data_IF_567562815099
#
_entry.id   IF_567562815099
#
_cell.length_a   1.000
_cell.length_b   1.000
_cell.length_c   1.000
_cell.angle_alpha   90.00
_cell.angle_beta   90.00
_cell.angle_gamma   90.00
#
_symmetry.space_group_name_H-M   'P 1'
#
loop_
_entity.id
_entity.type
_entity.pdbx_description
1 polymer ?
#
# COMPACT_ATOMS: atom_id res chain seq x y z
N UNK A 1 -17.40 -31.01 16.10
CA UNK A 1 -16.56 -30.89 16.96
C UNK A 1 -16.27 -31.69 18.18
N UNK A 2 -16.87 -32.24 18.69
CA UNK A 2 -16.67 -33.58 19.59
C UNK A 2 -15.59 -34.93 19.15
N UNK A 3 -16.21 -35.24 17.73
CA UNK A 3 -16.20 -36.42 16.87
C UNK A 3 -14.97 -36.61 15.85
N UNK A 4 -15.20 -35.15 15.46
CA UNK A 4 -14.02 -34.70 14.73
C UNK A 4 -12.29 -34.84 15.35
N UNK A 5 -12.65 -33.92 16.96
CA UNK A 5 -11.51 -33.62 18.08
C UNK A 5 -10.96 -35.10 18.05
N UNK A 6 -11.78 -36.49 18.48
CA UNK A 6 -11.69 -38.19 18.84
C UNK A 6 -10.89 -38.44 17.86
N UNK A 7 -11.29 -38.08 16.40
CA UNK A 7 -10.91 -38.24 15.19
C UNK A 7 -8.80 -38.16 15.25
N UNK A 8 -8.87 -36.75 15.26
CA UNK A 8 -7.67 -36.26 15.07
C UNK A 8 -6.79 -36.90 16.02
N UNK A 9 -7.01 -36.90 17.10
CA UNK A 9 -6.49 -37.33 18.29
C UNK A 9 -6.16 -38.89 18.61
N UNK A 10 -7.11 -39.45 17.49
CA UNK A 10 -6.45 -41.40 17.97
C UNK A 10 -5.67 -41.68 16.24
N UNK A 11 -5.53 -40.40 15.23
CA UNK A 11 -4.86 -40.16 14.14
C UNK A 11 -3.57 -39.94 14.95
N UNK A 12 -3.59 -38.91 15.20
CA UNK A 12 -1.94 -38.60 16.06
C UNK A 12 -1.29 -39.15 16.85
N UNK A 13 -2.13 -40.33 17.65
CA UNK A 13 -1.48 -41.36 18.53
C UNK A 13 -1.15 -42.89 17.26
N UNK A 14 -1.92 -42.90 15.95
CA UNK A 14 -1.83 -43.75 15.07
C UNK A 14 -0.24 -43.75 14.30
N UNK A 15 -0.26 -42.28 14.43
CA UNK A 15 1.11 -41.34 13.18
C UNK A 15 2.14 -42.02 14.36
N UNK A 16 1.69 -41.36 15.35
CA UNK A 16 3.05 -41.25 16.58
C UNK A 16 3.79 -42.96 16.43
N UNK A 17 2.97 -43.60 16.80
CA UNK A 17 3.21 -45.15 16.94
C UNK A 17 3.87 -45.52 15.75
N UNK A 18 3.31 -45.56 14.43
CA UNK A 18 4.26 -45.43 13.78
C UNK A 18 5.60 -45.37 13.03
N UNK A 19 5.75 -44.01 13.83
CA UNK A 19 7.14 -43.08 14.03
C UNK A 19 7.95 -44.28 14.47
N UNK A 20 7.14 -44.19 16.08
CA UNK A 20 7.99 -45.34 17.03
C UNK A 20 8.45 -46.42 16.59
N UNK A 21 7.39 -47.53 15.79
CA UNK A 21 7.77 -48.41 15.00
C UNK A 21 8.66 -48.51 13.91
N UNK A 22 9.23 -47.34 12.92
CA UNK A 22 9.89 -47.02 12.01
C UNK A 22 11.05 -46.61 12.42
N UNK A 23 11.41 -46.16 14.00
CA UNK A 23 12.65 -45.99 14.52
C UNK A 23 13.62 -46.99 15.28
N UNK A 24 12.45 -47.69 15.66
CA UNK A 24 12.91 -49.18 16.21
C UNK A 24 13.08 -50.38 15.35
N UNK A 25 13.11 -49.83 13.66
CA UNK A 25 13.51 -51.32 12.84
C UNK A 25 14.30 -51.40 12.60
N UNK A 26 15.42 -52.17 12.73
CA UNK A 26 16.55 -52.61 12.29
C UNK A 26 17.15 -52.40 10.71
N UNK A 27 17.35 -51.20 10.11
CA UNK A 27 17.99 -50.63 9.25
C UNK A 27 19.04 -52.17 8.69
N UNK A 28 18.31 -53.09 8.12
CA UNK A 28 19.04 -54.01 7.23
C UNK A 28 18.45 -55.14 7.44
N UNK A 29 18.26 -55.67 6.10
CA UNK A 29 18.45 -57.23 5.21
C UNK A 29 16.95 -57.81 5.95
N UNK A 30 15.97 -57.50 5.43
CA UNK A 30 14.78 -58.06 4.25
C UNK A 30 13.67 -57.05 4.05
N UNK A 31 13.41 -56.64 2.57
CA UNK A 31 12.89 -55.53 2.33
C UNK A 31 11.81 -54.84 2.45
N UNK A 32 12.58 -53.57 2.84
CA UNK A 32 12.09 -52.26 3.20
C UNK A 32 10.17 -52.29 3.77
N UNK A 33 9.94 -52.80 4.70
CA UNK A 33 8.56 -52.63 5.34
C UNK A 33 8.40 -50.65 5.64
N UNK A 34 7.74 -50.12 5.18
CA UNK A 34 7.82 -48.55 5.79
C UNK A 34 6.72 -48.52 6.91
N UNK A 35 6.95 -48.59 8.20
CA UNK A 35 5.94 -48.39 8.84
C UNK A 35 4.70 -47.15 8.99
N UNK A 36 5.68 -46.29 7.79
CA UNK A 36 4.71 -44.73 8.12
C UNK A 36 3.88 -45.24 6.93
N UNK A 37 2.63 -44.95 7.36
CA UNK A 37 1.67 -44.85 6.37
C UNK A 37 0.85 -45.93 6.44
N UNK A 38 0.83 -47.31 6.96
CA UNK A 38 0.45 -48.45 7.49
C UNK A 38 -1.24 -48.33 7.85
N UNK A 39 -0.77 -47.51 9.08
CA UNK A 39 -2.43 -47.56 9.46
C UNK A 39 -3.36 -46.09 9.85
N UNK A 40 -1.91 -45.03 9.67
CA UNK A 40 -2.86 -43.72 9.18
C UNK A 40 -3.64 -43.68 8.03
N UNK A 41 -3.35 -44.19 7.41
CA UNK A 41 -4.40 -44.10 5.26
C UNK A 41 -5.83 -44.62 6.17
N UNK A 42 -6.02 -45.51 6.83
CA UNK A 42 -7.32 -45.66 6.96
C UNK A 42 -8.56 -44.37 7.31
N UNK A 43 -7.68 -43.29 7.94
CA UNK A 43 -8.51 -41.96 8.58
C UNK A 43 -8.62 -41.10 7.03
N UNK A 44 -7.50 -41.48 5.70
CA UNK A 44 -7.91 -40.16 4.67
C UNK A 44 -9.77 -40.03 4.64
N UNK A 45 -10.34 -41.55 4.50
CA UNK A 45 -11.86 -40.72 3.96
C UNK A 45 -12.51 -39.88 4.78
N UNK A 46 -12.26 -40.06 6.26
CA UNK A 46 -12.81 -39.06 6.82
C UNK A 46 -11.94 -37.70 6.83
N UNK A 47 -10.89 -37.50 6.60
CA UNK A 47 -10.12 -36.19 6.72
C UNK A 47 -11.16 -35.00 6.17
N UNK A 48 -11.91 -35.69 5.04
CA UNK A 48 -12.41 -33.90 4.48
C UNK A 48 -13.17 -33.16 5.88
N UNK A 49 -14.13 -34.02 7.25
CA UNK A 49 -14.27 -33.49 8.25
C UNK A 49 -13.68 -32.76 8.71
N UNK A 50 -11.98 -33.07 9.21
CA UNK A 50 -11.04 -32.31 9.27
C UNK A 50 -10.70 -30.83 9.20
N UNK A 51 -10.84 -30.83 7.27
CA UNK A 51 -10.71 -29.84 6.68
C UNK A 51 -11.80 -28.60 6.81
N UNK A 52 -13.22 -29.42 6.78
CA UNK A 52 -14.32 -28.41 7.20
C UNK A 52 -14.47 -27.84 8.51
N UNK A 53 -14.14 -28.25 9.19
CA UNK A 53 -13.66 -28.08 11.07
C UNK A 53 -12.79 -27.04 10.76
N UNK A 54 -11.73 -26.90 10.42
CA UNK A 54 -10.65 -26.63 10.26
C UNK A 54 -10.97 -24.57 9.30
N UNK A 55 -11.43 -25.12 8.26
CA UNK A 55 -12.71 -23.74 7.37
C UNK A 55 -13.21 -23.14 8.52
N UNK A 56 -14.29 -23.92 9.32
CA UNK A 56 -15.35 -23.38 10.25
C UNK A 56 -14.42 -22.39 11.32
N UNK A 57 -13.36 -23.00 11.97
CA UNK A 57 -12.13 -22.36 12.95
C UNK A 57 -11.46 -21.07 12.79
N UNK A 58 -11.08 -20.81 11.14
CA UNK A 58 -10.34 -20.03 11.04
C UNK A 58 -11.07 -18.66 10.61
N UNK A 59 -12.26 -19.16 9.96
CA UNK A 59 -13.69 -18.14 9.71
C UNK A 59 -13.90 -17.65 11.10
N UNK A 60 -14.04 -18.50 12.23
CA UNK A 60 -14.64 -17.91 13.62
C UNK A 60 -13.45 -16.86 14.08
N UNK A 61 -12.11 -17.29 14.04
CA UNK A 61 -10.80 -16.73 14.61
C UNK A 61 -10.88 -15.33 13.75
N UNK A 62 -11.10 -15.75 12.35
CA UNK A 62 -10.53 -14.40 11.48
C UNK A 62 -11.90 -12.93 12.34
N UNK A 63 -13.44 -13.46 11.94
CA UNK A 63 -14.05 -12.49 12.70
C UNK A 63 -14.04 -11.67 14.00
N UNK A 64 -13.38 -12.77 15.22
CA UNK A 64 -13.07 -12.40 16.21
C UNK A 64 -12.03 -11.44 16.10
N UNK A 65 -11.14 -11.58 15.32
CA UNK A 65 -10.22 -11.01 15.60
C UNK A 65 -10.19 -9.13 14.59
N UNK A 66 -11.57 -9.71 13.92
CA UNK A 66 -11.64 -8.58 12.82
C UNK A 66 -12.92 -7.17 14.53
N UNK A 67 -13.61 -7.98 14.72
CA UNK A 67 -14.19 -7.70 15.53
C UNK A 67 -13.66 -6.91 16.87
N UNK A 68 -12.38 -7.43 17.25
CA UNK A 68 -11.69 -6.73 18.33
C UNK A 68 -10.68 -6.12 17.83
N UNK A 69 -10.46 -5.62 16.76
CA UNK A 69 -9.47 -4.85 16.20
C UNK A 69 -9.38 -3.05 16.11
N UNK A 70 -8.36 -2.49 16.69
CA UNK A 70 -8.56 -1.43 16.85
C UNK A 70 -8.53 -0.33 15.58
N UNK A 71 -8.11 -0.37 14.88
CA UNK A 71 -8.32 -0.44 13.10
C UNK A 71 -6.63 0.89 12.94
N UNK A 72 -5.72 0.98 14.34
CA UNK A 72 -4.64 1.75 14.22
C UNK A 72 -3.01 0.78 14.43
N UNK A 73 -2.27 1.13 13.75
CA UNK A 73 -1.10 0.62 13.82
C UNK A 73 -0.55 0.45 15.82
N UNK A 74 -0.12 -0.46 15.81
CA UNK A 74 0.63 -0.77 17.15
C UNK A 74 1.67 -0.20 17.04
N UNK A 75 1.99 0.32 18.90
CA UNK A 75 3.07 1.37 18.71
C UNK A 75 4.96 0.40 18.44
N UNK A 76 5.13 -0.92 18.22
CA UNK A 76 5.85 -1.70 17.51
C UNK A 76 6.23 -2.01 17.04
N UNK A 77 4.97 -1.99 15.65
CA UNK A 77 4.92 -2.69 14.62
C UNK A 77 3.42 -1.56 13.41
N UNK A 78 4.21 -1.25 12.55
CA UNK A 78 3.10 -0.06 11.93
C UNK A 78 2.05 -1.19 11.44
N UNK A 79 2.02 -2.39 11.53
CA UNK A 79 0.86 -2.98 11.21
C UNK A 79 -1.09 -3.34 12.24
N UNK A 80 -1.25 -3.70 11.84
CA UNK A 80 -3.01 -3.94 12.26
C UNK A 80 -2.39 -5.57 13.27
N UNK A 81 -2.42 -5.51 14.31
CA UNK A 81 -2.26 -6.62 15.27
C UNK A 81 -3.48 -7.97 14.77
N UNK A 82 -4.64 -8.21 13.94
CA UNK A 82 -4.74 -9.16 13.85
C UNK A 82 -4.48 -9.54 12.45
N UNK A 83 -3.40 -8.69 11.80
CA UNK A 83 -2.68 -9.56 10.47
C UNK A 83 -1.62 -10.86 11.21
N UNK A 84 -0.71 -10.18 12.36
CA UNK A 84 0.20 -11.10 12.99
C UNK A 84 -0.44 -12.46 13.74
N UNK A 85 -1.86 -11.94 14.39
CA UNK A 85 -2.37 -12.97 15.03
C UNK A 85 -2.87 -14.30 13.83
N UNK A 86 -3.60 -13.45 12.89
CA UNK A 86 -4.03 -14.37 11.85
C UNK A 86 -3.09 -15.24 11.53
N UNK A 87 -1.88 -14.72 10.83
CA UNK A 87 -0.32 -15.36 10.77
C UNK A 87 -0.03 -16.85 11.30
N UNK A 88 0.24 -15.92 12.61
CA UNK A 88 0.37 -17.15 13.83
C UNK A 88 -0.51 -18.18 13.91
N UNK A 89 -2.47 -18.21 13.82
CA UNK A 89 -2.85 -18.56 14.02
C UNK A 89 -3.02 -19.82 12.67
N UNK A 90 -3.22 -19.47 11.77
CA UNK A 90 -2.65 -20.13 10.16
C UNK A 90 -1.46 -20.80 10.68
N UNK A 91 -0.17 -20.00 11.05
CA UNK A 91 0.69 -21.15 11.03
C UNK A 91 0.71 -22.46 12.31
N UNK A 92 0.18 -22.42 13.34
CA UNK A 92 -0.32 -23.43 13.90
C UNK A 92 -1.37 -24.58 13.55
N UNK A 93 -2.10 -23.84 12.49
CA UNK A 93 -2.91 -25.01 11.80
C UNK A 93 -2.14 -25.58 10.80
N UNK A 94 -1.38 -25.10 10.01
CA UNK A 94 -0.25 -25.97 8.84
C UNK A 94 0.80 -26.62 9.99
N UNK A 95 1.46 -26.09 11.14
CA UNK A 95 1.79 -27.62 11.76
C UNK A 95 1.07 -28.33 12.35
N UNK A 96 -0.25 -28.26 13.31
CA UNK A 96 -0.60 -29.79 13.28
C UNK A 96 -1.42 -30.31 12.15
N UNK A 97 -1.19 -29.88 10.86
CA UNK A 97 -1.49 -30.88 9.45
C UNK A 97 -0.43 -31.31 8.98
N UNK A 98 0.57 -30.95 9.25
CA UNK A 98 2.07 -31.56 8.86
C UNK A 98 2.23 -32.97 9.61
N UNK A 99 1.86 -32.45 10.99
CA UNK A 99 2.03 -33.85 12.16
C UNK A 99 0.80 -34.68 11.70
N UNK A 100 -0.26 -34.13 11.05
CA UNK A 100 -1.14 -35.62 10.73
C UNK A 100 -0.83 -36.49 9.77
N UNK A 101 -0.30 -35.38 8.56
CA UNK A 101 -0.60 -35.81 7.13
C UNK A 101 0.00 -34.73 6.60
N UNK A 102 0.96 -34.96 5.00
CA UNK A 102 1.88 -34.38 4.21
C UNK A 102 0.64 -35.27 2.96
N UNK A 103 -0.24 -35.25 2.58
CA UNK A 103 -0.61 -35.89 1.66
C UNK A 103 -1.62 -34.96 0.99
N UNK A 104 -2.86 -35.52 0.41
CA UNK A 104 -3.82 -35.15 -0.17
C UNK A 104 -4.74 -34.02 1.18
N UNK A 105 -4.84 -34.48 1.95
CA UNK A 105 -5.16 -33.69 2.99
C UNK A 105 -4.68 -31.88 3.90
N UNK A 106 -3.13 -32.56 3.67
CA UNK A 106 -1.94 -30.89 3.79
C UNK A 106 -2.84 -30.31 2.51
N UNK A 107 -2.15 -31.00 1.50
CA UNK A 107 -2.83 -30.28 0.14
C UNK A 107 -4.32 -29.65 0.26
N UNK A 108 -5.04 -29.98 0.40
CA UNK A 108 -6.24 -29.20 0.79
C UNK A 108 -6.54 -28.16 1.54
N UNK A 109 -5.66 -28.39 2.78
CA UNK A 109 -5.34 -27.10 4.17
C UNK A 109 -4.92 -25.54 2.67
N UNK A 110 -4.09 -25.60 2.14
CA UNK A 110 -3.79 -24.76 1.28
C UNK A 110 -4.80 -23.78 1.21
N UNK A 111 -6.04 -24.34 0.42
CA UNK A 111 -6.93 -23.79 0.06
C UNK A 111 -7.95 -22.82 1.11
N UNK A 112 -8.27 -23.78 2.13
CA UNK A 112 -8.41 -22.75 3.55
C UNK A 112 -7.80 -21.72 3.72
N UNK A 113 -6.49 -21.74 3.94
CA UNK A 113 -5.88 -20.64 4.04
C UNK A 113 -5.53 -19.36 3.34
N UNK A 114 -5.68 -19.50 1.72
CA UNK A 114 -6.34 -18.84 0.82
C UNK A 114 -7.41 -18.16 0.60
N UNK A 115 -8.53 -19.12 1.11
CA UNK A 115 -9.89 -18.50 1.55
C UNK A 115 -10.04 -17.07 2.42
N UNK A 116 -8.91 -17.97 3.79
CA UNK A 116 -8.48 -16.93 4.98
C UNK A 116 -8.45 -15.36 4.54
N UNK A 117 -7.04 -15.84 4.05
CA UNK A 117 -6.58 -14.81 3.56
C UNK A 117 -7.14 -13.53 2.54
N UNK A 118 -7.93 -13.93 1.70
CA UNK A 118 -8.81 -13.11 0.67
C UNK A 118 -10.03 -12.38 1.77
N UNK A 119 -10.85 -13.36 2.10
CA UNK A 119 -11.38 -12.93 3.42
C UNK A 119 -11.41 -11.70 4.43
N UNK A 120 -9.76 -11.65 4.36
CA UNK A 120 -9.04 -10.61 5.19
C UNK A 120 -8.84 -9.17 4.42
N UNK A 121 -8.42 -9.62 3.04
CA UNK A 121 -8.20 -8.43 1.87
C UNK A 121 -9.67 -7.93 2.20
N UNK A 122 -10.61 -8.75 2.06
CA UNK A 122 -11.81 -7.96 1.96
C UNK A 122 -12.27 -7.22 2.99
N UNK A 123 -12.03 -7.80 4.42
CA UNK A 123 -12.27 -7.02 5.68
C UNK A 123 -11.73 -5.59 5.17
N UNK A 124 -10.20 -5.90 5.22
CA UNK A 124 -9.58 -4.30 5.06
C UNK A 124 -9.72 -3.46 3.98
N UNK A 125 -10.55 -3.79 2.84
CA UNK A 125 -10.94 -3.25 1.62
C UNK A 125 -11.94 -2.14 2.64
N UNK A 126 -13.21 -3.18 2.72
CA UNK A 126 -14.09 -2.37 3.69
C UNK A 126 -14.04 -1.17 4.11
N UNK A 127 -12.60 -1.03 4.62
CA UNK A 127 -12.45 -0.16 5.47
C UNK A 127 -11.75 1.05 4.76
N UNK A 128 -11.36 0.96 3.91
CA UNK A 128 -11.10 2.20 2.76
C UNK A 128 -12.15 3.28 2.41
N UNK A 129 -11.97 4.55 2.34
CA UNK A 129 -13.33 5.21 2.02
C UNK A 129 -13.86 5.03 1.20
N UNK A 130 -15.09 5.27 0.48
CA UNK A 130 -15.96 5.11 -1.03
C UNK A 130 -15.01 5.81 -1.96
N UNK A 131 -14.96 5.62 -2.89
CA UNK A 131 -14.35 6.32 -3.95
C UNK A 131 -15.05 7.36 -4.59
N UNK A 132 -16.00 7.42 -4.01
CA UNK A 132 -17.14 9.14 -4.58
C UNK A 132 -17.91 9.41 -3.55
N UNK A 133 -17.36 10.18 -2.22
CA UNK A 133 -18.54 10.78 -1.65
C UNK A 133 -18.01 12.26 -1.50
N UNK A 134 -19.03 12.60 -1.96
CA UNK A 134 -18.85 14.17 -2.71
C UNK A 134 -18.64 15.03 -0.75
N UNK A 135 -17.51 15.49 -1.16
CA UNK A 135 -16.53 16.35 -0.16
C UNK A 135 -17.93 17.72 -0.47
N UNK A 136 -18.32 18.06 0.78
CA UNK A 136 -19.34 19.17 1.11
C UNK A 136 -18.08 20.21 1.50
N UNK A 137 -17.53 21.05 0.54
CA UNK A 137 -16.73 22.11 0.65
C UNK A 137 -17.06 23.16 1.34
N UNK A 138 -17.59 22.87 2.67
CA UNK A 138 -17.81 24.50 3.24
C UNK A 138 -17.14 24.88 4.46
N UNK A 139 -16.87 23.23 4.96
CA UNK A 139 -16.43 23.78 6.43
C UNK A 139 -15.14 24.37 6.41
N UNK A 140 -15.13 25.58 7.30
CA UNK A 140 -13.90 25.74 7.93
C UNK A 140 -13.20 25.02 8.37
N UNK A 141 -11.95 24.73 8.46
CA UNK A 141 -11.22 23.29 9.69
C UNK A 141 -11.48 23.82 10.96
N UNK A 142 -12.29 22.95 11.70
CA UNK A 142 -12.87 22.96 13.26
C UNK A 142 -11.89 21.85 13.77
N UNK A 143 -11.68 21.83 14.83
CA UNK A 143 -10.81 20.95 15.90
C UNK A 143 -11.48 19.27 15.35
N UNK A 144 -12.60 19.12 15.36
CA UNK A 144 -12.92 17.84 15.16
C UNK A 144 -12.89 17.88 13.37
N UNK A 145 -12.84 18.21 12.34
CA UNK A 145 -12.74 18.10 10.94
C UNK A 145 -10.74 17.21 11.49
N UNK A 146 -10.19 18.32 11.36
CA UNK A 146 -8.82 17.74 11.82
C UNK A 146 -8.71 16.26 12.67
N UNK A 147 -9.33 16.08 14.03
CA UNK A 147 -9.10 14.72 14.76
C UNK A 147 -9.35 14.28 13.62
N UNK A 148 -11.10 14.09 13.39
CA UNK A 148 -11.31 12.69 11.88
C UNK A 148 -10.39 12.66 10.87
N UNK A 149 -9.90 13.87 10.33
CA UNK A 149 -8.61 13.25 9.48
C UNK A 149 -7.46 12.77 10.13
N UNK A 150 -6.83 12.81 11.22
CA UNK A 150 -6.13 12.23 11.33
C UNK A 150 -6.16 11.12 12.01
N UNK A 151 -7.25 10.39 12.09
CA UNK A 151 -7.40 9.00 12.27
C UNK A 151 -7.45 8.57 11.08
N UNK A 152 -8.69 8.72 9.84
CA UNK A 152 -8.54 8.44 8.92
C UNK A 152 -6.87 8.08 8.35
N UNK A 153 -6.27 9.28 8.32
CA UNK A 153 -4.96 9.57 7.86
C UNK A 153 -4.41 7.84 8.64
N UNK A 154 -3.89 7.83 9.52
CA UNK A 154 -3.78 6.70 10.57
C UNK A 154 -4.18 5.84 10.45
N UNK A 155 -5.25 5.30 10.12
CA UNK A 155 -5.72 3.73 9.59
C UNK A 155 -5.46 3.40 8.45
N UNK A 156 -5.58 4.40 7.36
CA UNK A 156 -4.85 4.61 6.30
C UNK A 156 -3.77 3.95 6.23
N UNK A 157 -2.92 4.16 7.08
CA UNK A 157 -1.33 4.34 6.83
C UNK A 157 -1.27 2.29 7.76
N UNK A 158 -2.18 2.44 8.38
CA UNK A 158 -2.07 0.87 9.47
C UNK A 158 -2.13 -0.14 7.91
N UNK A 159 -3.17 0.42 7.14
CA UNK A 159 -3.48 -0.87 6.32
C UNK A 159 -3.06 -1.13 5.19
N UNK A 160 -2.06 -0.09 4.34
CA UNK A 160 -0.79 0.16 3.54
C UNK A 160 0.50 -1.24 4.08
N UNK A 161 0.64 -1.02 5.66
CA UNK A 161 1.89 -1.15 6.06
C UNK A 161 1.20 -3.12 5.82
N UNK A 162 -0.08 -3.33 7.01
CA UNK A 162 -0.50 -4.30 6.75
C UNK A 162 -0.81 -5.44 5.51
N UNK A 163 -1.13 -4.46 4.89
CA UNK A 163 -0.70 -5.23 3.31
C UNK A 163 0.06 -5.82 2.59
N UNK A 164 1.30 -4.91 2.54
CA UNK A 164 2.81 -5.09 2.22
C UNK A 164 3.11 -6.50 3.18
N UNK A 165 3.06 -6.27 4.54
CA UNK A 165 3.31 -7.55 5.65
C UNK A 165 3.00 -8.45 5.12
N UNK A 166 1.35 -8.47 4.71
CA UNK A 166 0.42 -9.90 4.68
C UNK A 166 1.20 -10.33 3.35
N UNK A 167 1.08 -9.62 2.60
CA UNK A 167 1.53 -10.31 1.21
C UNK A 167 2.82 -10.76 1.21
N UNK A 168 4.09 -10.06 1.62
CA UNK A 168 5.01 -10.92 1.98
C UNK A 168 5.37 -12.27 2.93
N UNK A 169 4.40 -12.15 3.99
CA UNK A 169 4.25 -13.07 4.71
C UNK A 169 3.46 -14.56 4.05
N UNK A 170 3.04 -14.01 3.27
CA UNK A 170 2.34 -15.01 1.99
C UNK A 170 3.12 -15.52 1.28
N UNK A 171 3.62 -14.81 0.49
CA UNK A 171 4.86 -15.61 -0.31
C UNK A 171 5.59 -16.65 0.93
N UNK A 172 6.17 -16.33 2.61
CA UNK A 172 6.68 -17.46 2.95
C UNK A 172 5.84 -18.47 3.05
N UNK A 173 4.79 -17.97 4.02
CA UNK A 173 3.75 -19.19 3.99
C UNK A 173 3.53 -20.15 2.67
N UNK A 174 3.34 -20.00 0.86
CA UNK A 174 3.34 -20.64 0.15
C UNK A 174 4.81 -21.43 0.15
N UNK A 175 6.22 -21.17 0.03
CA UNK A 175 7.19 -21.84 0.30
C UNK A 175 7.29 -22.23 1.85
N UNK A 176 6.81 -22.43 2.68
CA UNK A 176 6.45 -23.16 3.79
C UNK A 176 5.75 -24.74 3.82
N UNK A 177 4.88 -24.38 2.60
CA UNK A 177 3.52 -25.41 2.47
C UNK A 177 4.16 -26.12 1.34
N UNK A 178 5.00 -25.65 0.39
CA UNK A 178 5.57 -26.21 -0.61
C UNK A 178 6.73 -27.35 -0.03
N UNK A 179 7.51 -27.10 0.88
CA UNK A 179 8.62 -28.01 1.78
C UNK A 179 8.03 -28.91 2.53
N UNK A 180 6.75 -28.85 2.72
CA UNK A 180 6.30 -29.86 3.55
C UNK A 180 5.12 -31.02 3.34
N UNK A 181 4.60 -30.16 1.83
CA UNK A 181 3.78 -31.56 1.27
C UNK A 181 4.05 -32.60 0.50
N UNK A 182 3.84 -33.23 -0.07
CA UNK A 182 4.21 -34.45 -0.77
C UNK A 182 4.32 -34.13 -2.20
N UNK A 183 5.68 -34.28 -2.72
CA UNK A 183 6.07 -33.95 -4.32
C UNK A 183 4.69 -33.86 -5.60
N UNK A 184 3.69 -34.70 -5.08
CA UNK A 184 2.77 -35.28 -5.66
C UNK A 184 1.83 -33.45 -6.05
N UNK A 185 1.64 -33.09 -4.93
CA UNK A 185 1.28 -31.87 -4.62
C UNK A 185 2.26 -30.39 -4.66
N UNK A 186 3.49 -30.49 -4.58
CA UNK A 186 4.06 -29.54 -4.72
C UNK A 186 4.02 -28.14 -6.10
N UNK A 187 3.89 -28.88 -6.78
CA UNK A 187 3.81 -27.63 -7.81
C UNK A 187 1.84 -27.42 -8.17
N UNK A 188 1.47 -27.49 -7.44
CA UNK A 188 0.09 -26.99 -7.26
C UNK A 188 -0.46 -26.36 -6.26
N UNK A 189 0.39 -26.07 -5.29
CA UNK A 189 0.95 -25.04 -4.28
C UNK A 189 1.36 -23.73 -4.76
N UNK A 190 -0.12 -22.74 -4.41
CA UNK A 190 0.17 -21.45 -5.61
C UNK A 190 -0.76 -20.35 -4.31
N UNK A 191 -0.31 -19.44 -4.70
CA UNK A 191 -0.51 -18.21 -3.48
C UNK A 191 -0.58 -17.30 -3.92
N UNK A 192 0.03 -16.68 -5.43
CA UNK A 192 0.29 -15.46 -5.95
C UNK A 192 -0.67 -14.82 -6.24
N UNK A 193 -1.92 -15.26 -6.58
CA UNK A 193 -3.35 -14.45 -6.30
C UNK A 193 -3.28 -13.63 -4.63
N UNK A 194 -3.54 -14.25 -3.98
CA UNK A 194 -3.50 -13.69 -2.40
C UNK A 194 -2.69 -12.53 -2.53
N UNK A 195 -1.20 -13.12 -2.77
CA UNK A 195 -0.50 -12.04 -2.67
C UNK A 195 -0.58 -10.76 -3.79
N UNK A 196 -1.19 -10.47 -4.93
CA UNK A 196 -1.22 -9.85 -5.42
C UNK A 196 -2.74 -9.20 -5.53
N UNK A 197 -3.53 -9.71 -4.57
CA UNK A 197 -4.39 -9.04 -3.78
C UNK A 197 -4.15 -7.86 -2.80
N UNK A 198 -2.87 -8.75 -2.20
CA UNK A 198 -2.35 -8.19 -0.60
C UNK A 198 -1.88 -6.57 -1.55
N UNK A 199 -0.89 -6.69 -2.10
CA UNK A 199 -0.67 -5.74 -3.17
C UNK A 199 -1.35 -4.60 -3.76
N UNK A 200 -2.30 -5.12 -4.19
CA UNK A 200 -3.32 -4.29 -4.73
C UNK A 200 -4.15 -3.23 -3.69
N UNK A 201 -4.18 -4.32 -3.00
CA UNK A 201 -5.00 -3.18 -1.46
C UNK A 201 -3.99 -2.17 -1.06
N UNK A 202 -2.58 -2.13 -0.80
CA UNK A 202 -1.43 -1.46 -0.66
C UNK A 202 -1.90 -0.49 -1.34
N UNK A 203 -1.89 -0.60 -2.96
CA UNK A 203 -1.87 0.47 -3.69
C UNK A 203 -3.16 1.61 -3.61
N UNK A 204 -4.39 1.18 -3.47
CA UNK A 204 -5.16 1.44 -3.45
C UNK A 204 -5.60 2.35 -2.29
N UNK A 205 -5.04 1.72 -1.01
CA UNK A 205 -5.06 2.69 0.08
C UNK A 205 -3.99 3.66 0.19
N UNK A 206 -2.65 3.68 -0.35
CA UNK A 206 -2.22 4.91 -0.76
C UNK A 206 -2.50 5.93 -1.60
N UNK A 207 -3.23 5.65 -2.19
CA UNK A 207 -4.09 6.38 -3.47
C UNK A 207 -5.32 7.41 -2.76
N UNK A 208 -6.08 6.12 -1.91
CA UNK A 208 -6.79 7.09 -0.79
C UNK A 208 -6.50 7.85 0.01
N UNK A 209 -5.38 7.68 0.74
CA UNK A 209 -4.53 8.53 1.52
C UNK A 209 -4.24 9.59 1.00
N UNK A 210 -3.73 10.12 -0.38
CA UNK A 210 -3.10 11.01 -1.50
C UNK A 210 -4.71 11.46 -1.52
N UNK A 211 -5.42 11.49 -1.42
CA UNK A 211 -6.71 11.68 -2.54
C UNK A 211 -7.06 12.66 -1.06
N UNK A 212 -7.25 11.63 0.46
CA UNK A 212 -7.86 12.62 1.74
C UNK A 212 -7.07 14.12 1.63
N UNK A 213 -5.99 13.80 1.14
CA UNK A 213 -5.34 15.18 1.81
C UNK A 213 -5.29 15.85 0.20
N UNK A 214 -5.17 15.56 -0.42
CA UNK A 214 -5.21 16.62 -1.95
C UNK A 214 -6.68 17.56 -2.04
N UNK A 215 -7.72 16.17 -1.06
CA UNK A 215 -9.23 17.07 -0.68
C UNK A 215 -9.07 18.22 0.01
N UNK A 216 -8.24 18.14 1.36
CA UNK A 216 -7.98 19.25 2.47
C UNK A 216 -7.23 19.98 1.79
N UNK A 217 -6.42 20.29 0.72
CA UNK A 217 -5.76 21.26 -0.23
C UNK A 217 -7.04 22.11 -0.76
N UNK A 218 -8.05 21.47 -1.24
CA UNK A 218 -8.74 22.26 -2.41
C UNK A 218 -9.67 23.30 -2.03
N UNK A 219 -10.06 23.44 -0.42
CA UNK A 219 -10.73 24.72 -0.24
C UNK A 219 -9.42 26.05 -0.10
N UNK A 220 -8.06 25.73 -0.07
CA UNK A 220 -7.41 26.77 -0.54
C UNK A 220 -6.98 27.47 -1.62
N UNK A 221 -7.10 26.20 -2.64
CA UNK A 221 -7.33 26.44 -4.40
C UNK A 221 -8.31 27.08 -4.54
N UNK A 222 -9.51 26.60 -4.10
CA UNK A 222 -10.71 27.51 -4.09
C UNK A 222 -10.65 29.02 -4.15
N UNK A 223 -10.21 29.38 -2.81
CA UNK A 223 -10.12 30.45 -1.91
C UNK A 223 -9.34 31.53 -3.37
N UNK A 224 -8.22 30.53 -3.78
CA UNK A 224 -7.34 31.67 -4.89
C UNK A 224 -7.92 31.85 -6.35
N UNK A 225 -8.98 30.74 -6.39
CA UNK A 225 -9.37 31.25 -7.70
C UNK A 225 -10.50 32.24 -7.86
N UNK A 226 -11.29 32.27 -6.59
CA UNK A 226 -11.67 33.57 -6.20
C UNK A 226 -11.19 34.74 -5.97
N UNK A 227 -10.17 34.78 -5.76
CA UNK A 227 -9.05 36.25 -5.79
C UNK A 227 -9.16 36.86 -6.56
N UNK A 228 -9.34 38.37 -6.68
CA UNK A 228 -9.42 39.06 -7.67
C UNK A 228 -8.08 39.64 -8.09
N UNK A 229 -7.62 38.65 -8.90
CA UNK A 229 -6.08 39.04 -8.96
C UNK A 229 -5.70 40.71 -9.81
N UNK A 230 -6.85 40.91 -10.74
CA UNK A 230 -6.41 42.21 -11.50
C UNK A 230 -6.43 43.77 -10.68
N UNK A 231 -6.96 43.18 -9.26
CA UNK A 231 -7.01 44.38 -8.54
C UNK A 231 -5.83 44.89 -7.43
N UNK A 232 -5.33 43.43 -7.60
CA UNK A 232 -3.08 43.60 -7.10
C UNK A 232 -2.33 44.38 -7.92
N UNK A 233 -2.09 45.51 -7.04
CA UNK A 233 -1.46 47.06 -7.12
C UNK A 233 -0.26 47.08 -7.40
N UNK A 234 0.55 45.73 -6.12
CA UNK A 234 1.88 45.55 -5.93
C UNK A 234 2.41 43.86 -5.46
N UNK A 235 3.05 43.64 -5.40
CA UNK A 235 3.44 42.19 -5.31
C UNK A 235 4.52 42.73 -3.70
N UNK A 236 3.61 41.41 -3.06
CA UNK A 236 4.04 41.20 -1.35
C UNK A 236 4.54 39.95 -1.48
N UNK A 237 4.77 39.62 -0.23
CA UNK A 237 5.00 38.56 0.37
C UNK A 237 4.04 37.11 -0.14
N UNK A 238 4.01 35.89 0.44
CA UNK A 238 3.18 35.07 0.02
C UNK A 238 1.74 35.08 0.48
N UNK A 239 0.65 34.66 -0.65
CA UNK A 239 -0.58 34.63 -0.25
C UNK A 239 -1.20 34.11 0.99
N UNK A 240 -2.31 34.13 1.13
CA UNK A 240 -3.00 33.44 2.61
C UNK A 240 -3.34 32.10 2.62
N UNK A 241 -3.61 31.79 1.08
CA UNK A 241 -3.84 30.46 0.56
C UNK A 241 -2.63 29.40 0.75
N UNK A 242 -1.51 30.19 0.06
CA UNK A 242 -0.18 29.25 0.51
C UNK A 242 -0.41 29.12 1.57
N UNK A 243 0.40 30.31 2.66
CA UNK A 243 0.27 29.90 4.08
C UNK A 243 -0.57 28.65 4.33
N UNK A 244 -1.70 28.74 4.40
CA UNK A 244 -2.92 27.67 4.69
C UNK A 244 -2.56 26.42 3.41
N UNK A 245 -1.97 26.32 2.52
CA UNK A 245 -1.18 24.76 1.93
C UNK A 245 0.05 24.33 2.29
N UNK A 246 0.77 25.27 3.01
CA UNK A 246 1.73 25.31 3.42
C UNK A 246 1.50 24.46 5.31
N UNK A 247 0.68 25.05 6.19
CA UNK A 247 0.41 24.53 7.24
C UNK A 247 -0.63 22.70 7.04
N UNK A 248 -0.85 22.92 6.02
CA UNK A 248 -1.52 21.72 6.04
C UNK A 248 -0.74 20.50 5.05
N UNK A 249 0.07 20.52 4.52
CA UNK A 249 0.86 19.90 3.80
C UNK A 249 2.00 19.45 4.67
N UNK A 250 2.53 20.59 5.93
CA UNK A 250 3.65 19.97 6.97
C UNK A 250 2.96 19.16 8.35
N UNK A 251 1.73 19.42 8.13
CA UNK A 251 0.86 18.79 9.49
C UNK A 251 1.08 17.78 8.32
N UNK A 252 0.67 17.08 7.05
CA UNK A 252 -0.14 15.97 6.64
C UNK A 252 1.20 15.19 6.58
N UNK A 253 2.64 15.73 6.05
CA UNK A 253 3.91 14.73 5.91
C UNK A 253 4.19 14.67 6.76
N UNK A 254 4.38 15.19 8.32
CA UNK A 254 4.87 15.10 9.88
C UNK A 254 4.00 13.54 10.21
N UNK A 255 2.53 14.32 10.41
CA UNK A 255 1.16 12.15 10.65
C UNK A 255 1.74 11.36 9.92
N UNK A 256 1.98 11.05 8.33
CA UNK A 256 1.91 10.31 7.86
C UNK A 256 3.70 9.69 7.87
N UNK A 257 4.64 10.92 7.79
CA UNK A 257 5.82 10.24 8.36
C UNK A 257 6.03 9.24 9.30
N UNK A 258 5.63 9.50 10.94
CA UNK A 258 5.40 8.41 11.69
C UNK A 258 4.59 7.28 11.81
N UNK A 259 3.87 7.36 10.82
CA UNK A 259 2.85 6.07 10.74
C UNK A 259 3.21 5.38 9.13
N UNK A 260 4.36 5.63 8.86
CA UNK A 260 4.50 4.66 7.79
C UNK A 260 6.41 4.36 7.56
N UNK A 261 6.35 3.52 7.21
CA UNK A 261 7.94 2.85 6.56
C UNK A 261 8.47 3.89 5.95
N UNK A 262 9.73 3.99 5.54
CA UNK A 262 10.65 5.16 4.72
C UNK A 262 10.17 5.14 3.00
N UNK A 263 10.15 3.83 2.98
CA UNK A 263 9.58 3.41 1.50
C UNK A 263 8.28 3.42 1.25
N UNK A 264 6.95 3.45 2.15
CA UNK A 264 5.73 4.07 1.87
C UNK A 264 5.82 5.62 2.07
N UNK A 265 6.23 5.70 2.85
CA UNK A 265 6.68 7.31 2.66
C UNK A 265 6.67 8.13 1.80
N UNK A 266 7.89 7.27 1.07
CA UNK A 266 8.32 7.96 -0.55
C UNK A 266 7.48 8.29 -1.58
N UNK A 267 6.64 6.64 -1.33
CA UNK A 267 5.44 6.39 -2.69
C UNK A 267 4.42 7.27 -2.21
N UNK A 268 3.97 7.58 -1.23
CA UNK A 268 2.80 8.95 -0.66
C UNK A 268 3.85 10.03 -0.91
N UNK A 269 5.00 10.73 -0.83
CA UNK A 269 5.14 11.54 -1.40
C UNK A 269 5.01 11.93 -3.01
N UNK A 270 5.51 11.13 -3.46
CA UNK A 270 5.58 11.08 -5.02
C UNK A 270 4.23 11.02 -5.28
N UNK A 271 3.40 10.37 -5.13
CA UNK A 271 1.86 10.21 -5.42
C UNK A 271 1.28 11.77 -4.64
N UNK A 272 1.57 12.37 -3.92
CA UNK A 272 1.14 13.59 -3.42
C UNK A 272 1.42 14.32 -4.82
N UNK A 273 2.49 14.89 -4.85
CA UNK A 273 2.57 15.44 -5.72
C UNK A 273 1.99 15.67 -7.16
N UNK A 274 1.71 14.13 -7.81
CA UNK A 274 1.83 14.07 -9.04
C UNK A 274 0.07 13.91 -8.76
N UNK A 275 -1.15 14.04 -8.08
CA UNK A 275 -2.39 14.33 -7.40
C UNK A 275 -2.25 16.11 -7.49
N UNK A 276 -1.82 16.81 -6.71
CA UNK A 276 -2.09 17.98 -6.58
C UNK A 276 -1.05 18.86 -7.38
N UNK A 277 -0.55 18.87 -8.19
CA UNK A 277 0.56 19.59 -8.76
C UNK A 277 -0.92 19.74 -10.26
N UNK A 278 -1.59 18.83 -10.60
CA UNK A 278 -2.08 18.72 -11.77
C UNK A 278 -3.73 19.79 -11.27
N UNK A 279 -3.73 19.68 -10.01
CA UNK A 279 -5.12 20.45 -9.22
C UNK A 279 -4.76 21.41 -9.21
N UNK A 280 -3.60 22.07 -8.63
CA UNK A 280 -3.02 23.24 -8.89
C UNK A 280 -3.54 24.07 -10.48
N UNK A 281 -2.51 23.25 -11.48
CA UNK A 281 -2.68 23.57 -12.86
C UNK A 281 -4.03 23.85 -13.11
N UNK A 282 -5.03 23.04 -12.83
CA UNK A 282 -6.23 23.24 -13.16
C UNK A 282 -7.05 24.28 -12.81
N UNK A 283 -6.10 24.88 -10.96
CA UNK A 283 -7.44 25.87 -10.63
C UNK A 283 -6.75 27.35 -11.36
N UNK A 284 -5.48 27.53 -11.98
CA UNK A 284 -4.99 28.57 -12.27
C UNK A 284 -5.48 28.93 -13.63
N UNK A 285 -6.12 27.64 -14.22
CA UNK A 285 -7.21 28.38 -15.83
C UNK A 285 -8.78 28.48 -15.22
N UNK A 286 -8.97 28.20 -13.95
CA UNK A 286 -10.23 28.58 -13.39
C UNK A 286 -10.10 30.38 -12.68
N UNK A 287 -8.84 30.66 -12.31
CA UNK A 287 -9.04 31.83 -12.00
C UNK A 287 -9.50 32.81 -13.14
N UNK A 288 -10.12 33.65 -12.54
CA UNK A 288 -10.14 35.46 -13.78
C UNK A 288 -9.35 35.91 -14.06
N UNK A 289 -9.68 36.84 -14.72
CA UNK A 289 -8.23 37.89 -15.73
C UNK A 289 -7.30 38.10 -14.54
N UNK A 290 -6.40 38.05 -15.03
CA UNK A 290 -5.28 38.68 -13.83
C UNK A 290 -4.32 39.31 -14.60
N UNK A 291 -4.13 40.41 -13.84
CA UNK A 291 -3.21 42.28 -14.00
C UNK A 291 -2.12 41.05 -14.36
N UNK A 292 -0.91 41.89 -14.67
CA UNK A 292 0.77 41.89 -14.80
C UNK A 292 0.97 41.67 -13.28
N UNK A 293 0.69 42.58 -12.59
CA UNK A 293 1.38 42.62 -10.98
C UNK A 293 0.37 41.45 -10.17
N UNK A 294 -1.03 40.90 -10.53
CA UNK A 294 -1.37 39.96 -9.71
C UNK A 294 -0.84 38.36 -10.55
N UNK A 295 -0.34 38.27 -11.76
CA UNK A 295 0.66 37.10 -12.47
C UNK A 295 2.04 37.12 -12.04
N UNK A 296 2.70 38.43 -11.64
CA UNK A 296 4.28 38.27 -10.54
C UNK A 296 3.22 37.55 -9.39
N UNK A 297 2.89 38.11 -8.56
CA UNK A 297 2.60 37.32 -7.62
C UNK A 297 1.89 35.89 -7.44
N UNK A 298 0.79 35.67 -8.32
CA UNK A 298 0.41 34.24 -8.52
C UNK A 298 2.21 33.18 -8.28
N UNK A 299 3.19 33.96 -9.43
CA UNK A 299 4.12 33.43 -9.86
C UNK A 299 5.36 33.35 -8.86
N UNK A 300 5.32 34.45 -7.98
CA UNK A 300 5.84 33.78 -6.27
C UNK A 300 5.32 32.85 -5.70
N UNK A 301 4.19 32.97 -5.29
CA UNK A 301 3.30 32.13 -4.91
C UNK A 301 3.42 30.37 -4.97
N UNK A 302 3.35 30.48 -6.84
CA UNK A 302 3.98 28.94 -7.08
C UNK A 302 5.27 28.39 -7.21
N UNK A 303 6.26 29.25 -6.91
CA UNK A 303 7.92 29.27 -6.55
C UNK A 303 7.89 28.73 -5.27
N UNK A 304 6.69 29.24 -4.03
CA UNK A 304 6.66 29.22 -2.34
C UNK A 304 6.16 28.14 -2.69
N UNK A 305 4.96 27.61 -3.01
CA UNK A 305 4.69 26.29 -2.81
C UNK A 305 5.07 24.92 -3.80
N UNK A 306 6.65 25.23 -4.93
CA UNK A 306 7.35 24.50 -5.76
C UNK A 306 8.51 24.11 -4.11
N UNK A 307 9.11 25.12 -3.58
CA UNK A 307 9.95 24.58 -2.70
C UNK A 307 8.99 23.87 -1.40
N UNK A 308 8.14 24.30 -0.97
CA UNK A 308 7.64 23.62 0.00
C UNK A 308 6.90 21.99 -0.33
N UNK A 309 7.23 21.92 -1.59
CA UNK A 309 6.34 20.39 -2.61
C UNK A 309 8.31 19.68 -2.18
N UNK A 310 9.50 20.32 -2.73
CA UNK A 310 10.75 19.71 -2.47
C UNK A 310 11.26 19.33 -1.12
N UNK A 311 10.80 20.45 -0.14
CA UNK A 311 11.13 20.28 1.08
C UNK A 311 10.68 18.91 2.08
N UNK A 312 8.91 18.39 1.26
CA UNK A 312 8.61 17.38 1.59
C UNK A 312 9.38 15.86 2.32
N UNK A 313 10.13 15.59 2.12
CA UNK A 313 11.08 14.16 2.43
C UNK A 313 12.13 14.90 3.26
N UNK A 314 12.18 15.97 3.44
CA UNK A 314 13.26 16.12 4.66
C UNK A 314 12.66 17.48 5.65
N UNK A 315 11.61 17.92 5.54
CA UNK A 315 10.77 18.53 6.28
C UNK A 315 11.42 18.49 7.66
N UNK A 316 11.17 19.21 8.43
CA UNK A 316 11.92 18.94 10.13
C UNK A 316 12.58 17.70 10.43
N UNK A 317 13.49 17.51 9.63
CA UNK A 317 14.56 16.29 9.33
C UNK A 317 16.17 17.27 10.26
N UNK A 318 16.98 16.75 10.44
CA UNK A 318 18.34 17.83 10.78
C UNK A 318 19.28 16.38 10.50
N UNK A 319 20.80 16.67 10.45
CA UNK A 319 21.68 16.41 9.68
C UNK A 319 22.12 15.13 9.31
N UNK A 320 22.20 13.64 10.04
CA UNK A 320 22.41 13.07 8.66
C UNK A 320 20.91 12.00 8.26
N UNK A 321 20.21 12.35 9.04
CA UNK A 321 18.39 12.03 8.74
C UNK A 321 18.38 13.08 7.50
N UNK A 322 18.23 13.97 7.35
CA UNK A 322 17.90 14.89 5.90
C UNK A 322 18.96 14.26 5.06
N UNK A 323 19.81 13.70 5.35
CA UNK A 323 20.77 13.66 4.36
C UNK A 323 20.80 12.18 3.68
N UNK A 324 20.06 11.54 4.68
CA UNK A 324 19.63 10.15 4.04
C UNK A 324 18.03 9.91 3.22
N UNK A 325 17.12 11.35 3.43
CA UNK A 325 15.57 11.14 3.22
C UNK A 325 15.97 11.75 1.73
N UNK A 326 16.87 12.86 1.56
CA UNK A 326 17.12 13.82 0.52
C UNK A 326 17.03 12.78 -0.66
N UNK A 327 16.46 12.87 -1.70
CA UNK A 327 16.31 12.03 -3.33
C UNK A 327 16.52 12.99 -4.09
N UNK A 328 17.27 12.78 -5.41
CA UNK A 328 17.37 13.60 -6.57
C UNK A 328 16.23 13.64 -7.71
N UNK A 329 16.07 12.45 -7.38
CA UNK A 329 14.60 11.59 -8.10
C UNK A 329 13.12 12.38 -7.63
N UNK A 330 13.27 12.67 -6.68
CA UNK A 330 12.14 13.36 -6.07
C UNK A 330 12.40 14.80 -6.23
N UNK A 331 12.81 15.51 -6.55
CA UNK A 331 13.50 17.06 -6.81
C UNK A 331 13.18 16.84 -8.20
N UNK A 332 13.83 16.46 -9.17
CA UNK A 332 13.75 16.29 -10.46
C UNK A 332 12.20 16.22 -10.97
N UNK A 333 11.35 14.92 -10.41
CA UNK A 333 9.88 15.11 -10.24
C UNK A 333 8.84 16.25 -9.82
N UNK A 334 9.54 17.09 -9.03
CA UNK A 334 8.42 18.08 -8.74
C UNK A 334 8.80 19.04 -9.39
N UNK A 335 10.14 19.36 -10.01
CA UNK A 335 10.47 20.04 -10.84
C UNK A 335 10.06 20.15 -12.29
N UNK A 336 9.90 18.75 -12.01
CA UNK A 336 8.76 17.80 -13.98
C UNK A 336 7.86 18.67 -13.74
N UNK A 337 6.88 18.22 -12.57
CA UNK A 337 5.67 18.79 -12.61
C UNK A 337 5.16 20.28 -12.24
N UNK A 338 6.22 20.89 -12.06
CA UNK A 338 6.05 22.55 -11.78
C UNK A 338 6.44 22.96 -13.05
N UNK A 339 6.64 22.64 -13.83
CA UNK A 339 7.16 23.31 -15.26
C UNK A 339 5.69 23.47 -15.75
N UNK A 340 4.62 23.27 -15.86
CA UNK A 340 3.61 23.67 -16.15
C UNK A 340 2.92 25.07 -15.75
N UNK A 341 2.30 25.00 -14.48
CA UNK A 341 2.19 25.91 -13.81
C UNK A 341 3.17 27.08 -13.87
N UNK A 342 4.44 26.92 -13.75
CA UNK A 342 5.31 27.96 -14.05
C UNK A 342 4.68 28.43 -15.39
N UNK A 343 5.10 27.62 -16.28
CA UNK A 343 5.03 28.04 -17.88
C UNK A 343 3.44 29.20 -18.15
N UNK A 344 2.86 28.66 -17.49
CA UNK A 344 1.03 29.43 -17.17
C UNK A 344 1.39 30.97 -16.97
N UNK A 345 1.88 30.80 -15.76
CA UNK A 345 2.72 32.18 -15.05
C UNK A 345 3.31 33.09 -15.85
N UNK A 346 4.36 32.30 -16.20
CA UNK A 346 5.31 33.11 -17.45
C UNK A 346 4.51 33.73 -18.65
N UNK A 347 3.82 32.78 -18.89
CA UNK A 347 3.22 33.39 -20.23
C UNK A 347 2.18 34.59 -19.78
N UNK A 348 1.35 34.39 -19.07
CA UNK A 348 0.57 35.79 -18.67
C UNK A 348 1.14 36.66 -18.40
N UNK A 349 2.79 36.52 -18.19
CA UNK A 349 3.17 37.65 -17.93
C UNK A 349 3.84 38.50 -19.43
N UNK A 350 4.07 37.99 -20.34
CA UNK A 350 3.94 38.38 -21.18
C UNK A 350 3.53 39.41 -22.37
N UNK A 351 4.23 39.98 -23.15
CA UNK A 351 3.66 40.85 -23.95
C UNK A 351 3.05 40.83 -24.97
N UNK A 352 2.03 41.57 -25.78
CA UNK A 352 1.10 40.73 -26.56
C UNK A 352 1.51 40.35 -27.66
N UNK A 353 2.66 40.98 -27.97
CA UNK A 353 3.64 40.82 -29.35
C UNK A 353 4.22 39.77 -29.12
N UNK A 354 4.93 39.21 -28.34
CA UNK A 354 5.08 37.97 -28.11
C UNK A 354 4.64 36.38 -27.47
N UNK A 355 3.23 36.80 -27.32
CA UNK A 355 2.83 35.93 -26.98
C UNK A 355 2.70 34.83 -27.63
N UNK A 356 2.60 35.07 -28.76
CA UNK A 356 2.33 33.18 -29.68
C UNK A 356 3.75 32.71 -29.84
N UNK A 357 5.09 33.34 -29.53
CA UNK A 357 6.18 32.87 -29.88
C UNK A 357 6.43 32.30 -28.26
N UNK A 358 6.06 32.58 -27.29
CA UNK A 358 6.26 32.57 -25.74
C UNK A 358 5.55 31.10 -25.39
N UNK A 359 4.44 31.23 -26.10
CA UNK A 359 3.55 30.24 -25.98
C UNK A 359 4.29 28.58 -26.42
N UNK A 360 4.69 28.72 -27.43
CA UNK A 360 5.21 27.40 -28.80
C UNK A 360 6.24 27.33 -28.14
N UNK A 361 6.95 27.95 -27.29
CA UNK A 361 8.78 27.61 -26.46
C UNK A 361 8.16 26.98 -25.15
N UNK A 362 7.20 27.55 -24.75
CA UNK A 362 6.48 26.74 -23.43
C UNK A 362 5.51 25.50 -22.89
N UNK A 363 5.30 25.73 -24.22
CA UNK A 363 4.31 24.49 -24.47
C UNK A 363 4.26 23.64 -25.65
N UNK A 364 5.30 22.64 -25.64
CA UNK A 364 5.45 21.44 -26.83
C UNK A 364 4.20 20.82 -26.68
N UNK A 365 3.55 21.58 -28.18
CA UNK A 365 2.21 20.01 -28.71
C UNK A 365 1.17 21.18 -28.24
N UNK A 366 1.51 22.22 -28.08
CA UNK A 366 0.07 23.24 -27.34
C UNK A 366 -1.02 23.06 -28.21
N UNK A 367 -2.29 23.51 -28.07
CA UNK A 367 -3.50 23.41 -29.06
C UNK A 367 -4.13 24.51 -28.56
N UNK A 368 -4.52 25.01 -30.02
CA UNK A 368 -5.30 26.58 -30.08
C UNK A 368 -6.43 26.45 -28.59
N UNK A 369 -7.16 25.77 -28.66
CA UNK A 369 -8.34 26.18 -26.92
C UNK A 369 -7.64 25.90 -25.78
N UNK A 370 -6.12 25.63 -25.87
CA UNK A 370 -5.58 25.85 -24.29
C UNK A 370 -4.96 27.66 -24.66
N UNK A 371 -4.26 27.44 -25.96
CA UNK A 371 -3.88 29.13 -26.16
C UNK A 371 -4.86 30.13 -25.77
N UNK A 372 -6.30 29.78 -26.35
CA UNK A 372 -7.05 30.71 -26.04
C UNK A 372 -7.82 30.98 -24.35
N UNK A 373 -7.65 29.63 -24.15
CA UNK A 373 -8.16 30.15 -22.55
C UNK A 373 -6.87 31.23 -21.67
N UNK A 374 -5.43 30.72 -22.49
CA UNK A 374 -4.72 31.51 -22.17
C UNK A 374 -4.69 33.15 -21.83
N UNK A 375 -4.63 33.13 -23.43
CA UNK A 375 -5.63 34.69 -23.74
C UNK A 375 -6.72 35.19 -22.83
N UNK A 376 -7.69 34.63 -22.61
CA UNK A 376 -8.58 35.09 -21.47
C UNK A 376 -8.56 35.51 -20.32
N UNK A 377 -6.96 34.52 -19.62
CA UNK A 377 -6.61 34.53 -18.38
C UNK A 377 -6.18 35.45 -18.53
N UNK A 378 -5.01 36.26 -19.92
CA UNK A 378 -4.27 37.30 -19.20
C UNK A 378 -5.75 38.66 -19.93
N UNK A 379 -6.19 38.62 -20.70
CA UNK A 379 -7.27 39.36 -20.67
C UNK A 379 -7.35 40.39 -22.24
N UNK A 380 -6.29 39.24 -23.00
CA UNK A 380 -6.23 39.99 -24.52
C UNK A 380 -7.35 40.16 -25.62
N UNK A 381 -8.49 40.44 -24.85
CA UNK A 381 -9.93 40.21 -25.85
C UNK A 381 -10.06 41.28 -26.96
N UNK A 382 -9.27 42.48 -26.93
CA UNK A 382 -9.04 43.25 -28.20
C UNK A 382 -7.97 42.74 -29.26
N UNK A 383 -6.47 42.04 -28.58
CA UNK A 383 -5.80 41.81 -29.06
C UNK A 383 -5.39 40.49 -29.84
N UNK A 384 -6.77 39.54 -28.84
CA UNK A 384 -6.62 37.91 -29.37
C UNK A 384 -6.74 37.54 -31.16
N UNK A 385 -7.71 38.13 -31.82
CA UNK A 385 -7.46 37.70 -33.16
C UNK A 385 -5.98 38.43 -34.09
N UNK A 386 -4.98 39.09 -33.34
CA UNK A 386 -4.36 39.38 -34.38
C UNK A 386 -2.94 38.12 -33.50
N UNK A 387 -3.11 38.23 -32.40
CA UNK A 387 -2.02 37.15 -31.53
C UNK A 387 -2.29 35.39 -32.25
N UNK A 388 -4.07 35.18 -32.00
CA UNK A 388 -4.19 34.06 -32.70
C UNK A 388 -3.96 33.60 -34.13
N UNK A 389 -3.61 34.92 -34.92
CA UNK A 389 -3.30 34.73 -36.32
C UNK A 389 -2.23 34.42 -36.78
N UNK A 390 -0.93 35.23 -35.52
CA UNK A 390 0.26 35.34 -35.43
C UNK A 390 0.76 33.55 -35.26
N UNK A 391 0.13 33.11 -33.74
CA UNK A 391 0.19 31.85 -33.56
C UNK A 391 -0.29 30.91 -34.34
N UNK A 392 -0.92 30.81 -35.65
CA UNK A 392 -1.27 29.57 -36.60
C UNK A 392 -0.55 30.18 -37.31
N UNK A 393 0.10 31.32 -37.90
CA UNK A 393 1.45 31.39 -39.07
C UNK A 393 2.61 30.47 -38.47
N UNK A 394 2.44 30.44 -37.09
CA UNK A 394 3.88 29.98 -36.69
C UNK A 394 3.83 27.92 -36.35
N UNK A 395 2.46 27.57 -36.20
CA UNK A 395 2.11 26.45 -36.48
C UNK A 395 2.46 25.95 -37.94
N UNK A 396 1.07 26.82 -38.65
CA UNK A 396 1.76 26.56 -40.29
C UNK A 396 3.31 26.26 -40.69
N UNK A 397 4.22 27.46 -40.19
CA UNK A 397 5.30 27.12 -40.67
C UNK A 397 6.53 26.00 -40.31
N UNK A 398 5.87 25.77 -39.19
CA UNK A 398 6.53 24.48 -38.54
C UNK A 398 6.12 23.54 -38.96
N UNK A 399 4.87 23.17 -39.83
CA UNK A 399 4.50 21.49 -39.93
C UNK A 399 4.11 21.04 -39.02
N UNK A 400 3.59 21.38 -38.11
CA UNK A 400 2.68 20.71 -37.00
C UNK A 400 1.10 21.30 -37.68
N UNK A 401 0.55 20.16 -37.56
CA UNK A 401 -0.68 19.88 -37.79
C UNK A 401 -1.61 20.18 -36.87
N UNK A 402 -2.82 21.07 -37.29
CA UNK A 402 -3.33 21.82 -36.44
C UNK A 402 -5.17 20.49 -36.91
N UNK A 403 -4.21 19.46 -35.99
CA UNK A 403 -5.63 18.46 -35.61
C UNK A 403 -6.05 18.89 -34.17
N UNK A 404 -7.44 18.50 -34.28
CA UNK A 404 -8.42 19.04 -33.34
C UNK A 404 -8.11 16.98 -32.37
N UNK A 405 -7.41 16.94 -31.79
CA UNK A 405 -7.67 15.79 -30.66
C UNK A 405 -8.30 15.82 -30.04
N UNK A 406 -9.38 15.64 -30.18
CA UNK A 406 -10.43 14.86 -29.22
C UNK A 406 -10.02 14.03 -28.52
N UNK A 407 -9.94 13.96 -27.03
CA UNK A 407 -9.79 12.99 -25.85
C UNK A 407 -8.88 11.84 -26.35
N UNK A 408 -7.90 11.80 -25.84
CA UNK A 408 -7.29 10.45 -25.66
C UNK A 408 -6.44 10.53 -24.39
N UNK A 409 -7.35 10.75 -23.17
CA UNK A 409 -7.03 9.71 -21.26
C UNK A 409 -6.60 8.32 -21.94
N UNK A 410 -5.54 8.13 -22.08
CA UNK A 410 -5.17 6.47 -22.26
C UNK A 410 -4.49 6.97 -21.18
N UNK A 411 -4.92 6.35 -19.83
CA UNK A 411 -4.51 5.63 -18.64
C UNK A 411 -2.93 4.53 -19.09
N UNK A 412 -1.85 5.87 -19.16
CA UNK A 412 -0.61 4.98 -18.96
C UNK A 412 -0.64 3.98 -17.98
N UNK A 413 -0.58 2.66 -18.40
CA UNK A 413 -0.57 1.44 -17.05
C UNK A 413 0.99 1.78 -16.20
N UNK A 414 0.89 3.20 -15.00
CA UNK A 414 1.82 3.13 -14.03
C UNK A 414 1.71 2.17 -13.28
N UNK A 415 0.51 1.43 -13.11
CA UNK A 415 0.35 0.46 -11.74
C UNK A 415 1.33 -0.14 -11.84
N UNK A 416 1.15 -1.23 -12.69
CA UNK A 416 1.95 -2.37 -13.22
C UNK A 416 3.40 -2.01 -12.19
N UNK A 417 3.93 -0.72 -12.72
CA UNK A 417 5.71 -0.50 -12.59
C UNK A 417 5.57 -0.34 -10.96
N UNK A 418 4.37 0.66 -10.67
CA UNK A 418 4.97 1.05 -9.39
C UNK A 418 4.03 0.16 -8.04
N UNK A 419 3.73 -0.84 -8.54
CA UNK A 419 3.15 -2.04 -8.02
C UNK A 419 4.42 -2.62 -7.89
N UNK A 420 5.36 -3.15 -8.74
CA UNK A 420 6.75 -3.87 -8.60
C UNK A 420 7.24 -2.76 -8.20
N UNK A 421 7.46 -1.58 -8.08
CA UNK A 421 8.41 -0.91 -7.27
C UNK A 421 8.39 -0.76 -5.49
N UNK A 422 6.69 -0.65 -5.21
CA UNK A 422 5.80 -1.36 -4.12
C UNK A 422 6.32 -2.75 -3.56
N UNK A 423 6.89 -3.87 -3.99
CA UNK A 423 6.90 -4.61 -3.90
C UNK A 423 8.71 -4.92 -3.31
N UNK A 424 9.27 -4.35 -4.49
CA UNK A 424 10.62 -3.82 -4.41
C UNK A 424 11.05 -3.21 -2.72
N UNK A 425 10.54 -2.28 -2.66
CA UNK A 425 10.36 -1.14 -1.63
C UNK A 425 10.06 -2.14 0.44
N UNK A 426 9.08 -2.71 0.07
CA UNK A 426 8.72 -3.75 1.28
C UNK A 426 10.00 -4.59 1.20
N UNK A 427 10.15 -5.09 0.62
CA UNK A 427 11.82 -6.19 0.74
C UNK A 427 12.75 -5.70 1.15
N UNK A 428 12.92 -4.19 1.36
CA UNK A 428 13.89 -3.50 2.06
C UNK A 428 13.85 -3.27 3.52
N UNK A 429 12.52 -2.64 3.65
CA UNK A 429 11.77 -1.88 5.35
C UNK A 429 11.72 -3.56 6.22
N UNK A 430 11.63 -4.58 5.89
CA UNK A 430 11.13 -5.78 6.42
C UNK A 430 12.37 -6.39 7.18
N UNK A 431 13.75 -5.47 7.22
CA UNK A 431 14.64 -6.51 7.84
C UNK A 431 14.67 -7.02 9.10
N UNK A 432 13.96 -6.61 9.88
CA UNK A 432 14.18 -7.02 11.53
C UNK A 432 12.63 -7.96 11.67
N UNK A 433 11.41 -7.74 10.95
CA UNK A 433 10.33 -8.86 11.30
C UNK A 433 10.66 -10.26 9.79
N UNK A 434 11.45 -10.30 8.80
CA UNK A 434 11.72 -11.24 8.01
C UNK A 434 12.37 -12.58 8.72
N UNK A 435 12.92 -12.45 10.01
CA UNK A 435 13.25 -13.57 11.16
C UNK A 435 11.93 -13.83 11.86
N UNK A 436 11.13 -13.23 11.81
CA UNK A 436 9.70 -13.42 13.13
C UNK A 436 8.97 -15.26 12.17
N UNK A 437 9.10 -15.15 11.15
CA UNK A 437 8.63 -16.22 11.26
C UNK A 437 9.35 -17.75 11.47
N UNK A 438 10.66 -17.41 11.04
CA UNK A 438 11.80 -18.43 11.61
C UNK A 438 11.69 -18.88 13.09
N UNK A 439 11.86 -17.59 13.26
CA UNK A 439 12.27 -17.32 15.20
C UNK A 439 10.92 -18.22 15.98
N UNK A 440 9.83 -17.95 15.37
CA UNK A 440 8.66 -18.45 15.74
C UNK A 440 8.62 -19.91 15.62
N UNK A 441 9.07 -20.32 14.42
CA UNK A 441 9.26 -21.34 13.98
C UNK A 441 10.71 -22.46 14.91
N UNK A 442 11.65 -21.64 15.22
CA UNK A 442 12.50 -22.26 16.36
C UNK A 442 11.85 -22.39 17.73
N UNK A 443 11.57 -21.36 18.14
CA UNK A 443 11.32 -20.81 19.67
C UNK A 443 10.18 -22.47 20.46
N UNK A 444 8.90 -22.77 19.20
CA UNK A 444 8.10 -23.61 19.33
C UNK A 444 8.49 -24.64 18.84
N UNK A 445 9.56 -24.91 18.23
CA UNK A 445 10.19 -26.37 17.80
C UNK A 445 10.58 -26.50 19.26
N UNK A 446 11.60 -25.69 20.15
CA UNK A 446 12.17 -25.87 21.27
C UNK A 446 11.10 -26.04 22.39
N UNK A 447 10.13 -25.92 22.21
CA UNK A 447 8.84 -25.91 23.54
C UNK A 447 8.38 -27.40 22.79
N UNK A 448 8.08 -28.00 22.03
CA UNK A 448 7.76 -28.95 21.45
C UNK A 448 8.82 -30.30 22.09
N UNK A 449 10.26 -30.00 21.54
CA UNK A 449 11.28 -31.05 21.59
C UNK A 449 11.26 -31.27 23.39
N UNK A 450 11.09 -29.92 24.22
CA UNK A 450 11.02 -30.14 25.67
C UNK A 450 9.87 -30.77 26.08
N UNK A 451 8.92 -30.58 25.88
CA UNK A 451 7.67 -31.47 26.26
C UNK A 451 7.72 -33.05 25.76
N UNK A 452 8.35 -33.11 24.55
CA UNK A 452 8.98 -34.78 24.20
C UNK A 452 9.68 -35.11 25.26
N UNK A 453 10.27 -34.55 25.70
CA UNK A 453 11.78 -34.73 26.39
C UNK A 453 11.11 -35.58 27.74
N UNK A 454 9.96 -34.44 28.12
CA UNK A 454 9.46 -34.28 29.37
C UNK A 454 8.55 -35.50 30.05
N UNK A 455 7.57 -35.71 28.52
CA UNK A 455 6.62 -37.11 28.33
C UNK A 455 7.45 -38.47 28.30
N UNK A 456 8.80 -38.20 27.85
CA UNK A 456 9.86 -39.43 27.66
C UNK A 456 10.07 -39.76 28.97
N UNK A 457 10.76 -39.02 29.75
CA UNK A 457 11.16 -38.91 31.35
C UNK A 457 10.40 -39.29 31.74
N UNK A 458 9.12 -39.08 32.05
CA UNK A 458 7.86 -39.80 32.69
C UNK A 458 7.71 -41.31 32.36
N UNK A 459 7.49 -41.35 31.19
CA UNK A 459 7.00 -42.70 30.65
C UNK A 459 8.56 -43.57 30.83
N UNK A 460 9.73 -43.16 30.90
CA UNK A 460 11.07 -44.02 31.46
C UNK A 460 10.75 -44.21 33.34
N UNK A 461 10.23 -42.94 33.49
CA UNK A 461 10.36 -43.07 35.43
C UNK A 461 8.74 -44.12 35.35
N UNK A 462 8.18 -44.26 34.57
CA UNK A 462 6.56 -45.41 35.21
C UNK A 462 7.23 -46.83 34.48
N UNK A 463 8.14 -46.68 34.02
CA UNK A 463 8.59 -47.86 32.79
C UNK A 463 10.11 -48.83 34.17
N UNK A 464 10.31 -48.01 34.83
CA UNK A 464 11.51 -48.57 36.29
C UNK A 464 10.56 -48.71 37.30
N UNK A 465 9.42 -47.80 37.74
CA UNK A 465 8.42 -48.15 38.58
C UNK A 465 7.70 -49.58 38.30
N UNK A 466 7.35 -49.62 37.43
CA UNK A 466 6.60 -51.16 37.09
C UNK A 466 7.79 -52.57 37.02
N UNK A 467 8.86 -52.42 36.83
CA UNK A 467 9.88 -53.24 36.39
C UNK A 467 10.67 -53.83 38.31
N UNK A 468 10.32 -52.89 39.24
CA UNK A 468 10.43 -53.15 40.66
C UNK A 468 9.52 -53.59 41.23
N UNK A 469 8.64 -54.23 40.83
CA UNK A 469 7.46 -54.78 41.83
C UNK A 469 7.26 -56.46 40.93
N UNK A 470 7.83 -57.17 40.98
CA UNK A 470 8.10 -58.56 40.51
C UNK A 470 8.69 -59.27 41.35
#
# INVERSE_FOLDING_TARGET
MKEVHSMVLALQRTVEFENELEAHSPSGETGEVTFVGIMSTCFEPYMSAFVTDEDENLSEILNDLLRNESWMSSSTTHVLKSSTELFLHIQKSVRRCAQLTTSKTFFNMHRIYKKTLLAYVQALTRRLPPREAPVNTSDSETKETKVKWENDAKRLCAIVETADYCASTTEQLEDSLRKQVDEAFEDQINMKNEVDQFIGLSGKAIKSLVSLTVNRLEPALNFMTKTNWSNVTRVGDSSNYVSTLTRIVHHAIQLVRQNFAPAHYRVFCDRLVCAFVPRFTSSLYRCRQMSGTGAQQVLLDASVIKTLLQDMLTYGLEGEKKRKAASQAFLDLVNAEMLRPEGILKLVLTEPENFADTYVVLFEGGNLTDFQQLLELKGFGKEAPAIIADYTSIMRATGLSLETQTNANTEKSSDSADLQRLAAAGQNTVGSMKNLFGRLSNTIMDSNLQDRLRISETAADMLKRGLGSR
#
